data_IF_822588965937
#
_entry.id   IF_822588965937
#
_cell.length_a   1.000
_cell.length_b   1.000
_cell.length_c   1.000
_cell.angle_alpha   90.00
_cell.angle_beta   90.00
_cell.angle_gamma   90.00
#
_symmetry.space_group_name_H-M   'P 1'
#
loop_
_entity.id
_entity.type
_entity.pdbx_description
1 polymer ?
#
# COMPACT_ATOMS: atom_id res chain seq x y z
N UNK A 1 -37.32 6.92 -16.27
CA UNK A 1 -37.14 5.80 -15.67
C UNK A 1 -35.88 5.45 -15.47
N UNK A 2 -34.99 5.72 -14.38
CA UNK A 2 -33.57 5.19 -14.13
C UNK A 2 -33.16 4.15 -14.42
N UNK A 3 -31.94 3.44 -15.53
CA UNK A 3 -32.11 1.82 -15.18
C UNK A 3 -31.84 1.16 -14.18
N UNK A 4 -30.99 1.58 -13.17
CA UNK A 4 -31.01 1.87 -11.84
C UNK A 4 -31.65 1.24 -10.98
N UNK A 5 -33.21 1.63 -11.31
CA UNK A 5 -34.49 1.44 -11.45
C UNK A 5 -35.04 0.03 -11.35
N UNK A 6 -34.74 -0.37 -12.71
CA UNK A 6 -34.80 -1.27 -13.40
C UNK A 6 -34.52 -2.74 -12.79
N UNK A 7 -32.92 -2.49 -12.20
CA UNK A 7 -32.47 -3.89 -11.68
C UNK A 7 -32.40 -3.94 -10.47
N UNK A 8 -32.77 -5.45 -9.97
CA UNK A 8 -33.10 -6.28 -8.86
C UNK A 8 -32.03 -5.61 -7.88
N UNK A 9 -32.97 -4.33 -6.90
CA UNK A 9 -32.23 -3.63 -5.59
C UNK A 9 -31.71 -4.83 -4.56
N UNK A 10 -32.37 -6.12 -4.27
CA UNK A 10 -32.49 -7.01 -3.29
C UNK A 10 -31.25 -7.72 -3.88
N UNK A 11 -30.54 -7.80 -4.53
CA UNK A 11 -29.18 -8.34 -5.35
C UNK A 11 -27.65 -7.49 -5.95
N UNK A 12 -28.35 -5.94 -4.91
CA UNK A 12 -27.05 -5.26 -5.33
C UNK A 12 -25.76 -5.90 -4.84
N UNK A 13 -25.91 -6.27 -3.34
CA UNK A 13 -24.96 -7.16 -2.48
C UNK A 13 -24.22 -8.01 -3.41
N UNK A 14 -24.60 -8.49 -4.65
CA UNK A 14 -23.71 -9.72 -5.64
C UNK A 14 -23.63 -9.76 -7.28
N UNK A 15 -24.18 -8.02 -7.14
CA UNK A 15 -23.42 -7.33 -8.74
C UNK A 15 -22.44 -7.63 -9.24
N UNK A 16 -21.61 -7.93 -10.37
CA UNK A 16 -20.35 -7.92 -10.78
C UNK A 16 -20.33 -6.66 -11.27
N UNK A 17 -19.09 -6.34 -11.80
CA UNK A 17 -18.83 -4.89 -11.82
C UNK A 17 -19.56 -4.51 -13.50
N UNK A 18 -19.59 -4.96 -14.18
CA UNK A 18 -20.34 -5.03 -15.89
C UNK A 18 -21.93 -4.82 -15.39
N UNK A 19 -22.71 -5.32 -14.08
CA UNK A 19 -24.10 -5.17 -13.47
C UNK A 19 -23.83 -3.71 -12.86
N UNK A 20 -22.70 -3.50 -11.73
CA UNK A 20 -22.64 -1.87 -11.57
C UNK A 20 -22.53 -0.77 -12.71
N UNK A 21 -21.83 -0.99 -13.78
CA UNK A 21 -21.85 0.12 -15.01
C UNK A 21 -23.35 0.32 -15.64
N UNK A 22 -23.77 -1.21 -15.99
CA UNK A 22 -25.02 -1.21 -16.45
C UNK A 22 -26.22 -0.25 -15.25
N UNK A 23 -25.99 -0.63 -14.05
CA UNK A 23 -27.16 0.26 -13.69
C UNK A 23 -26.97 1.57 -13.34
N UNK A 24 -25.51 2.04 -13.47
CA UNK A 24 -24.98 3.62 -13.73
C UNK A 24 -25.49 4.55 -15.27
N UNK A 25 -25.88 3.18 -16.16
CA UNK A 25 -26.21 3.95 -17.56
C UNK A 25 -25.21 3.88 -18.33
N UNK A 26 -23.95 3.15 -17.99
CA UNK A 26 -22.52 4.10 -18.77
C UNK A 26 -22.53 2.47 -19.61
N UNK A 27 -22.00 3.19 -21.02
CA UNK A 27 -21.50 1.69 -21.93
C UNK A 27 -20.12 1.99 -21.50
N UNK A 28 -19.10 0.74 -21.76
CA UNK A 28 -17.81 0.39 -21.35
C UNK A 28 -17.37 1.52 -22.82
N UNK A 29 -17.42 2.05 -24.00
CA UNK A 29 -17.07 3.29 -24.34
C UNK A 29 -17.08 4.27 -23.84
N UNK A 30 -18.27 4.55 -23.04
CA UNK A 30 -18.08 5.78 -22.35
C UNK A 30 -17.45 6.06 -20.75
N UNK A 31 -17.08 4.68 -20.39
CA UNK A 31 -16.02 4.87 -19.00
C UNK A 31 -14.55 4.55 -19.75
N UNK A 32 -14.17 4.05 -21.08
CA UNK A 32 -12.68 3.70 -21.39
C UNK A 32 -12.28 5.36 -21.93
N UNK A 33 -13.28 6.30 -22.53
CA UNK A 33 -13.36 7.68 -22.89
C UNK A 33 -12.88 8.78 -21.61
N UNK A 34 -14.08 8.58 -20.35
CA UNK A 34 -13.38 9.36 -19.48
C UNK A 34 -12.22 9.05 -18.22
N UNK A 35 -11.99 7.52 -18.62
CA UNK A 35 -10.78 7.26 -17.95
C UNK A 35 -9.61 7.47 -18.46
N UNK A 36 -9.67 7.48 -19.50
CA UNK A 36 -8.63 7.65 -21.01
C UNK A 36 -7.73 6.53 -20.43
N UNK A 37 -8.42 5.21 -20.74
CA UNK A 37 -7.69 3.99 -20.78
C UNK A 37 -7.95 3.20 -21.93
N UNK A 38 -7.33 2.44 -22.54
CA UNK A 38 -7.47 1.01 -23.90
C UNK A 38 -8.99 0.21 -23.43
N UNK A 39 -9.26 0.37 -24.62
CA UNK A 39 -10.72 -0.98 -24.36
C UNK A 39 -10.29 -2.18 -23.73
N UNK A 40 -9.00 -2.69 -24.22
CA UNK A 40 -8.43 -3.49 -23.84
C UNK A 40 -8.46 -4.20 -22.30
N UNK A 41 -7.58 -3.07 -21.33
CA UNK A 41 -7.63 -2.77 -20.27
C UNK A 41 -8.87 -2.69 -19.56
N UNK A 42 -9.93 -1.91 -20.05
CA UNK A 42 -10.85 -1.83 -18.91
C UNK A 42 -12.19 -3.34 -19.22
N UNK A 43 -11.49 -3.75 -20.19
CA UNK A 43 -12.55 -5.07 -20.78
C UNK A 43 -11.85 -6.33 -19.58
N UNK A 44 -10.81 -6.16 -19.26
CA UNK A 44 -9.99 -6.88 -18.60
C UNK A 44 -10.30 -6.64 -17.44
N UNK A 45 -10.31 -5.83 -16.93
CA UNK A 45 -10.65 -5.12 -15.78
C UNK A 45 -12.19 -5.44 -15.03
N UNK A 46 -13.03 -5.65 -16.27
CA UNK A 46 -14.69 -6.00 -15.84
C UNK A 46 -14.91 -6.82 -15.96
N UNK A 47 -14.41 -7.90 -16.83
CA UNK A 47 -14.49 -9.52 -16.93
C UNK A 47 -13.57 -10.11 -16.21
N UNK A 48 -12.37 -9.85 -15.72
CA UNK A 48 -11.69 -11.03 -14.96
C UNK A 48 -10.73 -9.74 -13.33
N UNK A 49 -11.17 -8.98 -13.50
CA UNK A 49 -11.01 -7.79 -12.18
C UNK A 49 -9.52 -7.89 -11.77
N UNK A 50 -8.99 -7.78 -13.20
CA UNK A 50 -7.71 -7.53 -12.98
C UNK A 50 -7.25 -6.08 -13.35
N UNK A 51 -6.92 -5.18 -12.25
CA UNK A 51 -6.42 -3.83 -12.31
C UNK A 51 -4.48 -3.68 -13.02
N UNK A 52 -5.20 -2.57 -13.91
CA UNK A 52 -3.66 -2.02 -14.54
C UNK A 52 -2.43 -2.30 -14.03
N UNK A 53 -1.41 -2.08 -14.03
CA UNK A 53 -0.22 -2.18 -12.87
C UNK A 53 0.34 -0.74 -12.99
N UNK A 54 0.38 0.44 -13.66
CA UNK A 54 0.85 1.71 -13.66
C UNK A 54 -0.35 2.49 -13.77
N UNK A 55 -1.14 2.02 -12.93
CA UNK A 55 -2.38 2.87 -13.00
C UNK A 55 -2.75 3.04 -11.01
N UNK A 56 -2.00 3.52 -10.31
CA UNK A 56 -2.49 3.10 -9.00
C UNK A 56 -3.66 4.03 -8.24
N UNK A 57 -4.43 5.10 -8.96
CA UNK A 57 -5.58 5.24 -9.00
C UNK A 57 -6.80 4.55 -9.50
N UNK A 58 -6.34 3.83 -10.53
CA UNK A 58 -7.45 3.31 -11.22
C UNK A 58 -8.62 2.61 -10.65
N UNK A 59 -8.86 1.97 -9.26
CA UNK A 59 -9.96 1.91 -8.89
C UNK A 59 -10.90 3.36 -8.34
N UNK A 60 -10.09 3.65 -7.78
CA UNK A 60 -10.68 5.29 -7.20
C UNK A 60 -11.19 5.94 -8.78
N UNK A 61 -10.71 6.07 -9.53
CA UNK A 61 -11.16 7.00 -10.95
C UNK A 61 -11.93 6.23 -11.26
N UNK A 62 -12.16 4.87 -11.42
CA UNK A 62 -13.92 4.18 -11.79
C UNK A 62 -14.69 4.66 -11.08
N UNK A 63 -14.48 4.57 -9.40
CA UNK A 63 -15.75 4.50 -8.44
C UNK A 63 -16.44 6.45 -8.79
N UNK A 64 -15.47 7.40 -9.23
CA UNK A 64 -15.69 8.39 -9.62
C UNK A 64 -16.23 8.75 -11.13
N UNK A 65 -16.01 7.76 -11.56
CA UNK A 65 -16.67 7.75 -13.22
C UNK A 65 -17.94 7.55 -12.91
N UNK A 66 -18.38 6.14 -12.35
CA UNK A 66 -19.20 5.54 -12.05
C UNK A 66 -20.39 6.39 -10.56
N UNK A 67 -19.59 7.11 -10.13
CA UNK A 67 -20.53 8.12 -8.97
C UNK A 67 -20.84 7.22 -7.42
N UNK A 68 -20.14 5.83 -7.78
CA UNK A 68 -20.14 5.44 -6.48
C UNK A 68 -19.31 5.05 -5.18
N UNK A 69 -19.15 4.59 -4.23
CA UNK A 69 -18.36 4.14 -3.55
C UNK A 69 -17.09 3.16 -3.74
N UNK A 70 -15.82 3.22 -3.86
CA UNK A 70 -15.10 2.29 -3.64
C UNK A 70 -14.94 0.89 -3.12
N UNK A 71 -16.09 1.37 -2.40
CA UNK A 71 -16.15 -0.36 -1.64
C UNK A 71 -17.00 -0.83 -2.45
N UNK A 72 -17.90 -0.18 -2.73
CA UNK A 72 -19.39 -0.68 -4.11
C UNK A 72 -18.40 -1.57 -5.26
N UNK A 73 -17.61 -0.93 -5.75
CA UNK A 73 -16.24 -1.00 -6.78
C UNK A 73 -15.43 -2.44 -6.43
N UNK A 74 -14.90 -2.52 -5.50
CA UNK A 74 -14.29 -3.72 -4.49
C UNK A 74 -15.09 -4.85 -4.28
N UNK A 75 -16.32 -4.33 -4.03
CA UNK A 75 -17.24 -5.62 -3.66
C UNK A 75 -17.74 -6.08 -5.31
N UNK A 76 -17.84 -5.49 -6.39
CA UNK A 76 -18.58 -5.91 -7.50
C UNK A 76 -17.48 -6.57 -7.89
N UNK A 77 -16.40 -5.94 -7.86
CA UNK A 77 -14.63 -6.94 -8.13
C UNK A 77 -14.70 -8.71 -7.30
N UNK A 78 -15.12 -8.23 -6.20
CA UNK A 78 -15.20 -9.71 -5.38
C UNK A 78 -16.37 -10.59 -6.21
N UNK A 79 -17.59 -10.39 -6.30
CA UNK A 79 -18.59 -11.31 -6.97
C UNK A 79 -18.55 -11.30 -9.00
N UNK A 80 -17.27 -10.99 -9.41
CA UNK A 80 -16.94 -11.14 -10.79
C UNK A 80 -16.50 -12.99 -10.65
N UNK A 81 -17.19 -13.42 -11.68
CA UNK A 81 -17.49 -15.03 -11.87
C UNK A 81 -15.57 -15.41 -12.21
N UNK A 82 -14.60 -14.88 -12.89
CA UNK A 82 -13.36 -14.50 -13.18
C UNK A 82 -12.72 -14.96 -11.66
N UNK A 83 -13.05 -13.92 -10.87
CA UNK A 83 -12.11 -13.63 -9.81
C UNK A 83 -12.40 -14.88 -8.51
N UNK A 84 -13.49 -15.45 -8.58
CA UNK A 84 -13.80 -16.30 -7.67
C UNK A 84 -13.19 -17.75 -8.07
N UNK A 85 -13.56 -17.86 -9.43
CA UNK A 85 -12.99 -19.23 -10.36
C UNK A 85 -10.93 -18.99 -9.82
N UNK A 86 -10.85 -18.19 -10.27
CA UNK A 86 -9.09 -17.39 -9.92
C UNK A 86 -8.49 -17.91 -8.59
N UNK A 87 -9.69 -17.89 -7.33
CA UNK A 87 -9.50 -17.58 -6.53
C UNK A 87 -8.99 -18.77 -5.54
N UNK A 88 -10.00 -19.86 -6.10
CA UNK A 88 -10.03 -21.42 -6.07
C UNK A 88 -8.90 -21.93 -5.86
N UNK A 89 -8.63 -21.36 -7.93
CA UNK A 89 -7.87 -22.23 -8.34
C UNK A 89 -6.18 -22.10 -7.82
N UNK A 90 -6.19 -20.58 -7.04
CA UNK A 90 -4.90 -20.27 -6.64
C UNK A 90 -4.77 -20.77 -5.46
N UNK A 91 -5.58 -21.04 -4.71
CA UNK A 91 -5.73 -22.12 -3.52
C UNK A 91 -5.41 -23.21 -3.79
N UNK A 92 -5.41 -23.96 -4.96
CA UNK A 92 -4.79 -25.16 -5.50
C UNK A 92 -3.32 -25.30 -5.72
N UNK A 93 -3.09 -24.42 -6.33
CA UNK A 93 -1.50 -24.41 -7.25
C UNK A 93 -1.00 -23.98 -5.64
N UNK A 94 -1.18 -23.01 -4.73
CA UNK A 94 -0.61 -22.77 -3.95
C UNK A 94 -0.36 -23.51 -2.92
N UNK A 95 -1.29 -24.90 -2.53
CA UNK A 95 -1.37 -25.78 -1.74
C UNK A 95 0.01 -26.63 -2.66
N UNK A 96 -0.08 -26.93 -4.05
CA UNK A 96 0.44 -27.37 -4.50
C UNK A 96 2.11 -27.35 -4.46
N UNK A 97 2.60 -25.94 -4.70
CA UNK A 97 3.39 -25.37 -4.74
C UNK A 97 4.30 -25.42 -3.01
N UNK A 98 3.61 -25.23 -1.88
CA UNK A 98 3.73 -25.55 -0.24
C UNK A 98 4.34 -26.64 -0.05
N UNK A 99 3.39 -27.65 -0.63
CA UNK A 99 3.70 -29.59 -0.05
C UNK A 99 5.00 -29.26 -0.64
N UNK A 100 5.94 -28.91 -2.76
CA UNK A 100 6.79 -28.79 -3.01
C UNK A 100 7.98 -28.21 -2.49
N UNK A 101 7.79 -27.09 -2.29
CA UNK A 101 8.83 -25.84 -2.15
C UNK A 101 9.57 -25.71 0.05
N UNK A 102 8.28 -25.83 0.47
CA UNK A 102 8.51 -25.92 1.86
C UNK A 102 9.55 -26.66 2.82
N UNK A 103 8.99 -27.85 2.57
CA UNK A 103 9.70 -29.02 3.51
C UNK A 103 11.17 -29.34 2.70
N UNK A 104 11.74 -28.59 1.45
CA UNK A 104 12.65 -28.95 1.22
C UNK A 104 14.22 -28.91 1.97
N UNK A 105 15.20 -29.45 2.29
CA UNK A 105 16.27 -29.14 2.85
C UNK A 105 17.23 -27.86 2.16
N UNK A 106 17.95 -27.01 3.38
CA UNK A 106 19.12 -26.33 2.36
C UNK A 106 18.44 -24.67 2.72
N UNK A 107 19.10 -23.91 1.49
CA UNK A 107 18.80 -22.57 1.54
C UNK A 107 17.63 -22.15 0.73
N UNK A 108 17.01 -21.44 1.18
CA UNK A 108 15.49 -21.21 0.68
C UNK A 108 16.09 -20.25 -0.58
N UNK A 109 15.36 -21.20 -1.87
CA UNK A 109 15.35 -20.36 -3.16
C UNK A 109 13.91 -19.98 -3.71
N UNK A 110 12.90 -20.42 -3.21
CA UNK A 110 11.60 -20.37 -3.52
C UNK A 110 11.48 -21.04 -4.66
N UNK A 111 10.05 -20.52 -5.45
CA UNK A 111 9.35 -21.81 -6.66
C UNK A 111 10.63 -21.33 -8.11
N UNK A 112 10.92 -22.22 -8.95
CA UNK A 112 11.21 -22.26 -10.10
C UNK A 112 10.90 -21.03 -11.19
N UNK A 113 11.17 -20.48 -11.89
CA UNK A 113 10.55 -19.74 -12.82
C UNK A 113 10.13 -20.51 -13.89
N UNK A 114 10.28 -21.91 -14.03
CA UNK A 114 9.49 -23.22 -15.03
C UNK A 114 8.46 -23.78 -14.39
N UNK A 115 8.05 -23.64 -13.05
CA UNK A 115 7.69 -24.00 -12.30
C UNK A 115 5.56 -24.21 -13.01
N UNK A 116 5.49 -25.14 -13.68
CA UNK A 116 3.94 -25.01 -14.22
C UNK A 116 2.62 -24.12 -13.25
N UNK A 117 2.71 -23.94 -11.80
CA UNK A 117 2.02 -23.62 -11.12
C UNK A 117 2.06 -22.32 -10.98
N UNK A 118 3.27 -21.97 -11.12
CA UNK A 118 3.75 -20.42 -11.17
C UNK A 118 3.35 -19.79 -12.44
N UNK A 119 3.61 -20.62 -13.80
CA UNK A 119 3.72 -19.85 -15.05
C UNK A 119 1.65 -19.67 -15.41
N UNK A 120 1.35 -20.77 -14.73
CA UNK A 120 -0.55 -20.52 -14.35
C UNK A 120 -1.14 -19.27 -13.62
N UNK A 121 -0.80 -18.99 -13.00
CA UNK A 121 -0.67 -17.62 -12.03
C UNK A 121 -0.28 -16.36 -12.40
N UNK A 122 0.82 -16.52 -12.98
CA UNK A 122 1.30 -15.41 -13.67
C UNK A 122 0.22 -14.60 -14.89
N UNK A 123 -0.38 -16.17 -15.58
CA UNK A 123 -1.36 -16.12 -16.51
C UNK A 123 -2.55 -15.29 -15.79
N UNK A 124 -2.98 -16.39 -14.78
CA UNK A 124 -4.42 -15.63 -14.60
C UNK A 124 -4.27 -14.51 -13.60
N UNK A 125 -3.51 -13.60 -13.03
CA UNK A 125 -2.88 -12.45 -12.66
C UNK A 125 -2.58 -11.73 -13.54
N UNK A 126 -2.67 -11.94 -14.98
CA UNK A 126 -1.98 -10.98 -15.53
C UNK A 126 -0.78 -10.19 -15.21
N UNK A 127 0.44 -11.10 -14.70
CA UNK A 127 1.36 -10.47 -14.70
C UNK A 127 2.75 -11.53 -14.97
N UNK A 128 3.89 -10.33 -14.95
CA UNK A 128 4.86 -10.98 -15.23
C UNK A 128 5.28 -12.73 -14.73
N UNK A 129 5.84 -13.63 -14.89
CA UNK A 129 6.17 -14.54 -13.98
C UNK A 129 6.78 -14.09 -13.02
N UNK A 130 8.28 -13.37 -13.24
CA UNK A 130 9.37 -13.05 -12.39
C UNK A 130 8.20 -12.10 -11.03
N UNK A 131 7.50 -11.33 -11.78
CA UNK A 131 6.74 -10.56 -10.21
C UNK A 131 5.99 -11.73 -9.51
N UNK A 132 4.83 -12.84 -9.93
CA UNK A 132 4.90 -13.47 -8.82
C UNK A 132 5.50 -14.26 -8.57
N UNK A 133 6.55 -14.84 -9.17
CA UNK A 133 7.64 -15.84 -8.22
C UNK A 133 8.36 -14.88 -7.33
N UNK A 134 8.58 -13.42 -7.17
CA UNK A 134 9.12 -13.02 -5.86
C UNK A 134 8.05 -12.25 -4.73
N UNK A 135 6.68 -12.30 -5.25
CA UNK A 135 5.87 -12.76 -4.18
C UNK A 135 5.79 -13.54 -3.52
N UNK A 136 5.58 -14.98 -4.09
CA UNK A 136 5.52 -15.76 -3.63
C UNK A 136 6.74 -16.93 -3.14
N UNK A 137 7.88 -16.44 -3.54
CA UNK A 137 9.26 -16.41 -2.96
C UNK A 137 8.97 -15.78 -1.23
N UNK A 138 8.21 -15.03 -1.00
CA UNK A 138 7.97 -13.82 0.20
C UNK A 138 7.07 -15.25 0.91
N UNK A 139 5.68 -15.13 0.42
CA UNK A 139 4.65 -15.97 1.28
C UNK A 139 4.99 -17.16 1.57
N UNK A 140 5.46 -18.16 0.56
CA UNK A 140 6.00 -19.76 0.77
C UNK A 140 7.45 -19.68 1.82
N UNK A 141 8.49 -18.16 1.81
CA UNK A 141 9.46 -18.10 2.31
C UNK A 141 8.73 -18.05 4.00
N UNK A 142 7.64 -17.19 4.13
CA UNK A 142 7.06 -17.24 5.84
C UNK A 142 6.49 -18.60 6.23
N UNK A 143 5.77 -19.14 5.14
CA UNK A 143 5.25 -20.80 5.75
C UNK A 143 6.27 -21.11 5.54
N UNK A 144 7.93 -21.38 5.28
CA UNK A 144 8.73 -21.87 5.57
C UNK A 144 9.40 -22.10 6.98
N UNK A 145 9.86 -21.08 7.74
CA UNK A 145 10.03 -20.13 8.63
C UNK A 145 9.19 -20.98 9.83
N UNK A 146 7.82 -20.59 9.83
CA UNK A 146 7.02 -21.55 10.63
C UNK A 146 7.02 -23.30 10.43
N UNK A 147 7.16 -24.07 9.15
CA UNK A 147 7.87 -25.31 9.14
C UNK A 147 8.78 -25.53 9.75
N UNK A 148 10.23 -24.59 9.59
CA UNK A 148 11.20 -24.90 10.34
C UNK A 148 11.24 -24.96 12.00
N UNK A 149 10.81 -24.26 12.52
CA UNK A 149 9.96 -23.91 13.51
C UNK A 149 9.50 -25.51 14.25
N UNK A 150 8.00 -25.65 13.44
CA UNK A 150 7.65 -26.72 13.86
C UNK A 150 8.22 -27.74 13.66
N UNK A 151 9.70 -28.06 12.64
CA UNK A 151 10.62 -29.26 12.74
C UNK A 151 11.16 -29.12 14.36
N UNK A 152 11.61 -27.86 14.39
CA UNK A 152 12.88 -27.69 15.86
C UNK A 152 12.07 -28.12 16.68
N UNK A 153 10.93 -28.01 17.06
CA UNK A 153 9.94 -28.62 18.05
C UNK A 153 9.94 -29.74 18.29
N UNK A 154 9.56 -30.64 17.07
CA UNK A 154 9.38 -31.93 16.44
C UNK A 154 10.38 -32.59 17.29
N UNK A 155 11.60 -32.12 17.01
CA UNK A 155 12.76 -32.77 17.42
C UNK A 155 12.73 -32.94 19.14
N UNK A 156 12.84 -31.36 19.81
CA UNK A 156 12.61 -31.66 21.47
C UNK A 156 11.97 -32.01 21.72
N UNK A 157 10.28 -32.27 21.08
CA UNK A 157 9.19 -33.48 21.50
C UNK A 157 9.46 -34.86 21.54
N UNK A 158 10.35 -35.00 20.95
CA UNK A 158 10.84 -36.56 20.13
C UNK A 158 11.58 -36.86 21.30
N UNK A 159 12.89 -36.03 21.78
CA UNK A 159 14.29 -36.28 22.10
C UNK A 159 14.67 -35.78 23.31
N UNK A 160 14.07 -34.70 23.91
CA UNK A 160 14.92 -33.97 25.32
C UNK A 160 14.78 -34.97 26.38
N UNK A 161 15.15 -34.94 27.34
CA UNK A 161 15.27 -35.65 28.44
C UNK A 161 14.35 -35.04 29.17
N UNK A 162 14.39 -33.84 29.39
CA UNK A 162 12.93 -33.32 30.53
C UNK A 162 11.69 -33.74 29.71
N UNK A 163 10.82 -34.01 30.38
CA UNK A 163 9.34 -34.31 30.00
C UNK A 163 8.73 -33.25 30.24
N UNK A 164 8.59 -32.14 31.16
CA UNK A 164 8.08 -30.77 30.71
C UNK A 164 8.06 -29.87 29.93
N UNK A 165 9.92 -29.78 29.08
CA UNK A 165 10.16 -29.79 28.20
C UNK A 165 9.29 -30.40 26.69
N UNK A 166 9.48 -31.52 26.81
CA UNK A 166 8.68 -32.43 25.57
C UNK A 166 7.43 -31.95 25.76
N UNK A 167 6.24 -31.77 26.37
CA UNK A 167 4.93 -31.21 26.47
C UNK A 167 4.68 -30.00 25.52
N UNK A 168 5.69 -29.10 26.27
CA UNK A 168 5.38 -27.76 25.87
C UNK A 168 5.68 -27.60 24.44
N UNK A 169 6.82 -28.66 23.97
CA UNK A 169 7.25 -28.94 22.81
C UNK A 169 5.78 -29.12 22.01
N UNK A 170 5.58 -30.30 22.18
CA UNK A 170 4.05 -30.99 21.53
C UNK A 170 3.18 -29.90 21.38
N UNK A 171 3.10 -29.19 22.09
CA UNK A 171 1.87 -28.41 22.43
C UNK A 171 2.31 -26.80 21.09
N UNK A 172 3.80 -27.00 20.98
CA UNK A 172 4.20 -25.70 20.04
C UNK A 172 4.04 -26.71 18.85
N UNK A 173 4.62 -27.84 18.36
CA UNK A 173 3.88 -28.23 17.25
C UNK A 173 3.29 -27.99 16.77
N UNK A 174 1.67 -28.19 17.42
CA UNK A 174 0.45 -28.09 16.65
C UNK A 174 0.29 -26.94 16.77
N UNK A 175 0.51 -26.10 17.63
CA UNK A 175 0.62 -24.59 17.22
C UNK A 175 0.95 -24.25 16.00
N UNK A 176 2.33 -24.55 15.59
CA UNK A 176 3.22 -23.89 14.60
C UNK A 176 2.34 -24.72 12.94
N UNK A 177 1.67 -26.06 13.60
CA UNK A 177 1.09 -26.23 12.14
C UNK A 177 -0.58 -25.79 11.92
N UNK A 178 -1.22 -25.57 13.37
CA UNK A 178 -2.25 -24.37 12.68
C UNK A 178 -1.94 -23.23 12.31
N UNK A 179 -1.11 -22.43 13.03
CA UNK A 179 -0.50 -21.23 12.03
C UNK A 179 0.00 -21.52 10.86
N UNK A 180 0.65 -22.55 10.02
CA UNK A 180 0.92 -22.72 8.94
C UNK A 180 -0.01 -22.82 8.16
N UNK A 181 -1.06 -24.09 8.77
CA UNK A 181 -2.46 -24.00 7.78
C UNK A 181 -3.24 -22.78 7.78
N UNK A 182 -3.44 -21.77 8.49
CA UNK A 182 -4.11 -20.20 8.70
C UNK A 182 -2.92 -19.27 7.85
N UNK A 183 -2.06 -19.71 7.94
CA UNK A 183 -1.48 -18.92 7.21
C UNK A 183 -1.51 -19.26 5.39
N UNK A 184 -1.65 -20.48 4.93
CA UNK A 184 -1.67 -20.87 3.30
C UNK A 184 -3.19 -21.22 3.62
N UNK A 185 -3.80 -20.68 3.96
CA UNK A 185 -5.13 -20.32 3.56
C UNK A 185 -5.55 -19.09 3.10
N UNK A 186 -5.02 -17.97 4.03
CA UNK A 186 -5.34 -16.99 3.60
C UNK A 186 -4.04 -16.04 2.51
N UNK A 187 -3.06 -16.63 2.10
CA UNK A 187 -2.30 -16.36 0.40
C UNK A 187 -2.93 -16.06 -0.74
N UNK A 188 -4.30 -17.11 -1.03
CA UNK A 188 -5.19 -16.60 -2.20
C UNK A 188 -5.81 -15.54 -2.13
N UNK A 189 -6.26 -14.76 -1.09
CA UNK A 189 -7.01 -13.67 -0.43
C UNK A 189 -6.05 -12.56 -0.69
N UNK A 190 -4.82 -12.86 -0.07
CA UNK A 190 -3.89 -12.07 0.22
C UNK A 190 -3.42 -11.56 -1.14
N UNK A 191 -2.84 -12.37 -1.95
CA UNK A 191 -2.49 -12.18 -3.39
C UNK A 191 -3.70 -11.34 -4.09
N UNK A 192 -5.31 -11.65 -4.18
CA UNK A 192 -5.99 -10.85 -4.75
C UNK A 192 -5.90 -9.66 -4.10
N UNK A 193 -5.80 -9.25 -2.42
CA UNK A 193 -6.48 -7.83 -2.60
C UNK A 193 -4.82 -6.97 -2.82
N UNK A 194 -3.46 -7.76 -2.52
CA UNK A 194 -2.37 -7.04 -3.60
C UNK A 194 -2.27 -6.81 -4.48
N UNK A 195 -2.56 -7.58 -5.30
CA UNK A 195 -2.62 -7.27 -6.53
C UNK A 195 -3.50 -5.90 -7.88
N UNK A 196 -4.80 -6.25 -6.68
CA UNK A 196 -5.56 -4.60 -7.41
C UNK A 196 -5.49 -3.54 -6.72
N UNK A 197 -4.78 -3.77 -5.39
CA UNK A 197 -4.29 -2.75 -4.73
C UNK A 197 -2.71 -2.19 -4.98
N UNK A 198 -1.89 -2.82 -5.52
CA UNK A 198 -0.59 -3.28 -5.69
C UNK A 198 -0.20 -1.37 -6.49
N UNK A 199 0.68 -0.98 -5.95
CA UNK A 199 1.48 0.11 -6.28
C UNK A 199 2.55 0.49 -6.92
N UNK A 200 3.04 0.97 -8.23
CA UNK A 200 4.53 1.39 -8.43
C UNK A 200 5.58 1.40 -7.37
N UNK A 201 6.61 0.94 -7.57
CA UNK A 201 7.95 1.45 -6.70
C UNK A 201 7.75 2.99 -6.01
N UNK A 202 7.78 4.07 -6.82
CA UNK A 202 7.82 5.18 -6.64
C UNK A 202 6.85 5.94 -5.18
N UNK A 203 5.07 5.08 -5.68
CA UNK A 203 4.23 5.18 -5.29
C UNK A 203 4.20 4.80 -3.91
N UNK A 204 5.26 3.45 -3.91
CA UNK A 204 4.88 2.77 -2.68
C UNK A 204 6.16 3.27 -1.43
N UNK A 205 6.93 3.72 -2.20
CA UNK A 205 7.93 4.82 -1.61
C UNK A 205 7.23 6.08 -0.91
N UNK A 206 6.25 7.11 -1.47
CA UNK A 206 5.40 8.05 -1.00
C UNK A 206 4.98 7.56 -0.12
N UNK A 207 4.12 6.40 0.40
CA UNK A 207 3.35 5.65 1.22
C UNK A 207 4.48 5.41 1.98
N UNK A 208 5.67 4.69 1.98
CA UNK A 208 6.65 4.53 3.52
C UNK A 208 6.85 5.58 3.68
N UNK A 209 7.13 6.86 2.96
CA UNK A 209 7.91 8.23 3.40
C UNK A 209 6.89 8.63 4.55
N UNK A 210 5.26 8.97 4.40
CA UNK A 210 3.99 8.99 4.88
C UNK A 210 4.02 8.37 6.38
N UNK A 211 4.48 6.84 6.34
CA UNK A 211 4.16 6.27 7.43
C UNK A 211 5.49 6.15 8.35
N UNK A 212 6.40 6.72 8.02
CA UNK A 212 8.07 6.95 8.56
C UNK A 212 8.01 8.17 9.08
N UNK A 213 7.37 9.46 8.85
CA UNK A 213 7.04 10.66 9.21
C UNK A 213 5.61 10.98 10.62
N UNK A 214 4.86 9.72 11.01
CA UNK A 214 4.11 9.36 11.48
C UNK A 214 2.57 10.40 10.77
N UNK A 215 2.63 10.46 9.46
CA UNK A 215 1.97 11.13 8.78
C UNK A 215 0.61 10.24 8.62
N UNK A 216 0.00 9.83 10.19
CA UNK A 216 -1.16 9.15 9.71
C UNK A 216 -2.25 9.75 10.64
N UNK A 217 -3.58 9.12 9.85
CA UNK A 217 -4.95 9.34 10.43
C UNK A 217 -4.79 9.11 11.62
N UNK A 218 -4.86 9.71 12.53
CA UNK A 218 -5.24 9.98 14.36
C UNK A 218 -6.66 10.71 14.55
N UNK A 219 -7.87 10.29 14.80
CA UNK A 219 -8.56 11.37 15.64
C UNK A 219 -8.33 12.42 15.85
N UNK A 220 -7.28 12.57 17.33
CA UNK A 220 -7.26 13.93 17.91
C UNK A 220 -5.74 14.95 17.37
N UNK A 221 -4.75 13.94 17.31
CA UNK A 221 -3.43 14.37 16.82
C UNK A 221 -2.53 13.98 15.99
N UNK A 222 -3.08 13.76 14.62
CA UNK A 222 -2.53 13.05 13.26
C UNK A 222 -1.78 14.37 12.74
N UNK A 223 -0.35 14.30 12.34
CA UNK A 223 0.51 14.54 11.50
C UNK A 223 0.21 15.11 10.36
N UNK A 224 0.60 16.44 9.96
CA UNK A 224 0.24 16.37 8.05
C UNK A 224 1.72 16.44 7.29
N UNK A 225 1.70 15.89 6.60
CA UNK A 225 3.26 15.96 5.71
C UNK A 225 2.65 16.90 4.87
N UNK A 226 3.68 18.00 4.24
CA UNK A 226 3.71 18.79 3.29
C UNK A 226 3.85 18.05 1.96
N UNK A 227 3.02 18.27 1.18
CA UNK A 227 2.89 17.45 -0.36
C UNK A 227 3.81 17.87 -1.37
N UNK A 228 4.09 19.09 -0.89
CA UNK A 228 4.96 19.89 -2.19
C UNK A 228 6.42 19.27 -1.97
N UNK A 229 7.01 18.59 -0.70
CA UNK A 229 8.06 18.37 -0.04
C UNK A 229 8.12 16.60 -0.28
N UNK A 230 6.98 16.10 -0.52
CA UNK A 230 6.67 14.49 -0.93
C UNK A 230 6.99 14.50 -1.95
N UNK A 231 6.08 14.86 -3.19
CA UNK A 231 6.62 14.51 -4.23
C UNK A 231 5.70 15.97 -5.22
N UNK A 232 6.30 15.98 -6.71
CA UNK A 232 6.08 16.86 -7.79
C UNK A 232 4.61 17.04 -8.07
N UNK A 233 3.77 15.61 -8.41
CA UNK A 233 2.82 15.32 -8.95
C UNK A 233 1.72 14.80 -7.54
N UNK A 234 1.36 15.51 -6.64
CA UNK A 234 0.11 14.98 -5.82
C UNK A 234 -0.51 13.64 -6.54
N UNK A 235 -1.28 14.21 -7.95
CA UNK A 235 -2.58 13.82 -8.61
C UNK A 235 -1.81 11.74 -8.38
N UNK A 236 -0.78 11.60 -8.67
CA UNK A 236 -0.75 10.33 -8.59
C UNK A 236 -1.03 9.32 -7.10
N UNK A 237 -1.14 9.69 -6.03
CA UNK A 237 -1.27 9.19 -4.95
C UNK A 237 -3.24 8.66 -4.83
N UNK A 238 -3.20 7.26 -4.18
CA UNK A 238 -4.39 7.21 -4.38
C UNK A 238 -5.00 7.38 -2.98
N UNK A 239 -6.22 8.08 -3.65
CA UNK A 239 -7.07 8.81 -3.09
C UNK A 239 -8.10 8.20 -1.33
N UNK A 240 -8.11 7.04 -1.43
CA UNK A 240 -8.44 5.82 -0.66
C UNK A 240 -7.24 5.75 0.45
N UNK A 241 -6.25 5.48 0.15
CA UNK A 241 -4.92 5.60 0.98
C UNK A 241 -4.48 7.34 1.19
N UNK A 242 -4.49 8.19 0.65
CA UNK A 242 -3.86 9.23 1.22
C UNK A 242 -4.75 10.60 1.20
N UNK A 243 -5.48 10.97 2.19
CA UNK A 243 -5.77 12.19 2.46
C UNK A 243 -5.26 13.41 2.07
N UNK A 244 -5.93 13.87 1.47
CA UNK A 244 -5.40 15.52 1.02
C UNK A 244 -6.16 16.74 1.86
N UNK A 245 -5.22 17.61 2.15
CA UNK A 245 -6.63 18.85 2.75
C UNK A 245 -5.30 20.18 2.67
N UNK A 246 -5.69 21.39 2.55
CA UNK A 246 -5.07 22.48 2.61
C UNK A 246 -4.59 23.45 3.81
N UNK A 247 -4.16 23.81 4.50
CA UNK A 247 -4.11 24.76 5.64
C UNK A 247 -3.73 26.22 5.13
N UNK A 248 -4.59 27.31 4.91
CA UNK A 248 -4.28 28.30 4.02
C UNK A 248 -4.07 27.77 2.57
N UNK A 249 -2.95 28.26 2.54
CA UNK A 249 -2.50 27.94 1.07
C UNK A 249 -1.45 27.05 0.80
N UNK A 250 -1.02 26.04 1.74
CA UNK A 250 -0.30 24.91 1.95
C UNK A 250 -0.96 23.79 2.07
N UNK A 251 -0.48 23.12 0.94
CA UNK A 251 -0.88 21.95 0.19
C UNK A 251 -0.40 20.79 1.23
N UNK A 252 -1.16 19.73 2.00
CA UNK A 252 -0.84 18.34 3.06
C UNK A 252 -1.66 17.59 3.23
N UNK A 253 -0.99 16.17 3.26
CA UNK A 253 -1.22 15.37 2.82
C UNK A 253 -1.05 14.16 4.05
N UNK A 254 -1.68 13.01 4.44
CA UNK A 254 -1.53 11.90 5.53
C UNK A 254 -2.32 10.61 4.93
N UNK A 255 -1.69 9.65 5.55
CA UNK A 255 -2.36 8.49 5.10
C UNK A 255 -3.63 7.95 5.78
N UNK A 256 -4.56 7.40 5.44
CA UNK A 256 -5.79 7.53 5.84
C UNK A 256 -5.62 5.77 5.96
N UNK A 257 -6.75 5.63 7.28
CA UNK A 257 -6.27 4.48 7.95
C UNK A 257 -6.04 2.90 7.00
N UNK A 258 -7.21 2.80 5.81
CA UNK A 258 -6.85 2.38 4.47
C UNK A 258 -5.33 2.37 4.08
N UNK A 259 -4.52 3.48 4.17
CA UNK A 259 -3.29 3.76 3.68
C UNK A 259 -2.33 2.75 4.33
N UNK A 260 -2.93 3.02 6.11
CA UNK A 260 -1.61 2.54 6.97
C UNK A 260 -2.04 1.40 6.97
N UNK A 261 -2.98 0.48 7.16
CA UNK A 261 -3.14 -0.91 7.08
C UNK A 261 -2.73 -1.51 5.51
N UNK A 262 -2.48 -1.02 4.29
CA UNK A 262 -1.89 -1.28 3.29
C UNK A 262 -0.50 -1.78 3.31
N UNK A 263 0.22 -0.12 4.18
CA UNK A 263 1.60 -0.30 4.04
C UNK A 263 1.73 -1.60 5.25
N UNK A 264 1.23 -1.87 6.29
CA UNK A 264 1.47 -2.72 6.98
C UNK A 264 0.92 -4.23 6.72
N UNK A 265 -0.01 -4.20 6.27
CA UNK A 265 -0.50 -5.63 5.61
C UNK A 265 0.47 -6.01 4.43
N UNK A 266 1.59 -4.99 3.16
CA UNK A 266 1.78 -5.71 2.08
C UNK A 266 3.26 -5.08 2.06
N UNK A 267 3.80 -4.52 3.59
CA UNK A 267 5.66 -4.38 3.38
C UNK A 267 6.59 -5.69 2.89
N UNK A 268 6.28 -6.97 3.35
CA UNK A 268 6.33 -8.11 2.82
C UNK A 268 6.89 -8.31 1.38
N UNK A 269 5.71 -8.39 1.18
CA UNK A 269 5.40 -8.04 -0.24
C UNK A 269 6.13 -7.24 -1.04
N UNK A 270 6.34 -6.12 -1.26
CA UNK A 270 7.04 -4.81 -1.76
C UNK A 270 8.58 -5.27 -1.41
N UNK A 271 8.70 -5.49 -0.32
CA UNK A 271 10.43 -5.71 -0.01
C UNK A 271 11.07 -6.89 -0.70
N UNK A 272 10.28 -7.89 -1.13
CA UNK A 272 10.55 -8.79 -2.20
C UNK A 272 10.57 -8.19 -3.60
N UNK A 273 9.47 -7.44 -3.95
CA UNK A 273 9.10 -7.03 -5.10
C UNK A 273 9.91 -6.12 -5.77
N UNK A 274 10.60 -5.00 -5.04
CA UNK A 274 11.24 -3.95 -5.36
C UNK A 274 12.72 -3.90 -4.28
N UNK A 275 13.42 -4.78 -4.50
CA UNK A 275 14.78 -4.55 -3.20
C UNK A 275 15.41 -3.54 -3.99
N UNK A 276 15.79 -2.53 -2.85
CA UNK A 276 16.02 -1.28 -3.20
C UNK A 276 15.07 -0.63 -2.76
N UNK A 277 13.96 -0.35 -2.49
CA UNK A 277 12.88 0.46 -1.98
C UNK A 277 13.37 0.73 -0.39
N UNK A 278 12.73 1.67 0.62
CA UNK A 278 13.07 2.15 1.83
C UNK A 278 11.87 1.32 2.68
N UNK A 279 12.06 0.74 3.77
CA UNK A 279 11.48 -0.12 4.31
C UNK A 279 10.46 0.71 5.55
N UNK A 280 9.56 0.27 5.55
CA UNK A 280 8.61 1.33 6.94
C UNK A 280 9.42 0.54 8.30
N UNK A 281 9.80 2.18 8.52
CA UNK A 281 10.38 2.57 10.05
C UNK A 281 9.17 2.07 11.51
N UNK A 282 9.38 0.35 11.75
CA UNK A 282 7.83 0.75 13.33
C UNK A 282 8.47 1.19 14.30
N UNK A 283 6.97 2.53 14.46
CA UNK A 283 7.37 3.16 15.44
C UNK A 283 7.77 2.39 16.61
N UNK A 284 8.97 1.93 17.37
CA UNK A 284 9.36 1.34 18.30
C UNK A 284 8.34 2.17 19.45
N UNK A 285 7.09 0.94 19.90
CA UNK A 285 7.03 1.36 21.81
C UNK A 285 8.00 1.56 22.71
N UNK A 286 9.18 1.43 22.54
CA UNK A 286 9.90 1.69 23.79
C UNK A 286 11.73 1.81 23.85
N UNK A 287 12.15 2.18 22.77
CA UNK A 287 12.98 3.16 21.85
C UNK A 287 13.09 4.65 21.64
N UNK A 288 13.83 5.23 22.00
CA UNK A 288 14.07 6.50 21.53
C UNK A 288 13.22 7.17 20.35
N UNK A 289 11.93 7.61 20.76
CA UNK A 289 11.22 8.03 19.76
C UNK A 289 12.53 8.84 18.53
N UNK A 290 12.94 8.24 17.41
CA UNK A 290 13.54 9.55 16.44
C UNK A 290 12.70 10.66 16.84
N UNK A 291 13.22 11.84 17.33
CA UNK A 291 12.43 13.07 17.56
C UNK A 291 11.76 13.29 16.18
N UNK A 292 11.21 12.99 16.22
CA UNK A 292 10.33 13.55 14.54
C UNK A 292 9.88 14.76 14.40
N UNK A 293 10.61 15.45 13.92
CA UNK A 293 10.53 16.83 13.60
C UNK A 293 9.56 17.62 13.11
N UNK A 294 8.74 18.34 13.69
CA UNK A 294 7.54 18.99 13.42
C UNK A 294 7.70 20.57 13.48
N UNK A 295 6.74 21.44 12.96
CA UNK A 295 6.75 22.08 12.82
C UNK A 295 5.17 23.04 12.82
N UNK A 296 5.03 23.96 13.35
CA UNK A 296 3.46 24.62 12.88
C UNK A 296 3.81 25.98 12.07
N UNK A 297 2.34 26.30 11.09
CA UNK A 297 2.58 27.30 10.17
C UNK A 297 1.94 28.40 11.72
N UNK A 298 2.83 29.75 11.19
CA UNK A 298 2.08 30.73 11.71
C UNK A 298 0.39 30.68 12.16
N UNK A 299 -0.55 31.34 13.10
CA UNK A 299 -1.52 30.87 13.64
C UNK A 299 -2.45 29.74 13.05
N UNK A 300 -1.80 28.48 13.40
CA UNK A 300 -2.13 27.73 13.18
C UNK A 300 -1.88 26.44 14.30
N UNK A 301 -2.43 25.26 14.67
CA UNK A 301 -2.24 24.37 15.56
C UNK A 301 -1.75 23.01 15.50
N UNK A 302 -1.89 23.07 13.99
CA UNK A 302 -2.07 21.53 13.22
C UNK A 302 -0.01 21.33 13.28
N UNK A 303 0.56 20.26 13.67
CA UNK A 303 1.64 19.82 12.98
C UNK A 303 1.87 19.27 12.11
N UNK A 304 2.80 19.72 11.12
CA UNK A 304 3.25 19.66 10.07
C UNK A 304 4.37 18.90 10.26
N UNK A 305 4.71 18.33 9.23
CA UNK A 305 6.26 17.42 8.97
C UNK A 305 6.22 17.70 7.79
N UNK A 306 8.40 17.20 7.60
CA UNK A 306 8.66 17.17 6.33
C UNK A 306 8.99 15.52 5.77
N UNK A 307 8.85 15.03 5.25
CA UNK A 307 9.37 13.67 4.52
C UNK A 307 10.88 13.57 4.76
N UNK A 308 11.52 12.11 5.36
CA UNK A 308 12.64 12.45 5.68
C UNK A 308 14.10 12.22 4.39
N UNK A 309 13.84 11.61 3.37
CA UNK A 309 14.53 12.72 2.07
C UNK A 309 14.93 13.43 1.91
N UNK A 310 13.53 14.08 2.03
CA UNK A 310 14.07 15.83 1.70
C UNK A 310 14.75 16.79 2.75
N UNK A 311 14.27 16.18 3.90
CA UNK A 311 14.85 16.49 5.36
C UNK A 311 16.57 16.49 5.22
N UNK A 312 16.69 15.48 5.15
CA UNK A 312 18.26 14.87 4.77
C UNK A 312 19.26 15.36 4.48
N UNK A 313 18.46 15.57 2.61
CA UNK A 313 18.67 16.41 1.44
C UNK A 313 19.39 17.67 2.07
N UNK A 314 18.05 18.34 2.46
CA UNK A 314 18.31 20.04 2.33
C UNK A 314 19.23 20.49 4.12
N UNK A 315 19.35 19.31 4.91
CA UNK A 315 20.51 19.45 5.72
C UNK A 315 22.04 19.25 5.41
N UNK A 316 21.94 18.67 4.35
CA UNK A 316 23.18 18.66 4.20
C UNK A 316 23.81 19.66 3.61
N UNK A 317 22.86 20.45 2.44
CA UNK A 317 23.33 22.02 2.08
C UNK A 317 23.04 22.82 2.95
N UNK A 318 22.30 22.87 4.19
CA UNK A 318 22.05 23.64 5.02
C UNK A 318 23.76 23.67 5.87
N UNK A 319 23.78 22.90 6.20
CA UNK A 319 25.51 22.27 6.84
C UNK A 319 26.64 22.87 5.58
N UNK A 320 26.67 22.73 4.67
CA UNK A 320 27.50 23.44 3.69
C UNK A 320 27.54 24.65 3.82
N UNK A 321 26.44 25.33 3.91
CA UNK A 321 26.06 26.42 3.96
C UNK A 321 26.61 27.14 5.39
N UNK A 322 26.19 26.77 6.43
CA UNK A 322 26.28 26.94 7.65
C UNK A 322 25.18 28.17 8.08
N UNK A 323 24.66 28.02 6.91
CA UNK A 323 22.91 28.99 6.93
C UNK A 323 21.81 28.94 7.02
N UNK A 324 20.44 28.55 7.35
CA UNK A 324 19.17 27.89 7.31
C UNK A 324 18.69 27.94 5.96
N UNK A 325 18.29 26.92 5.32
CA UNK A 325 17.46 26.71 3.52
C UNK A 325 16.42 27.27 4.06
N UNK A 326 15.61 28.32 3.47
CA UNK A 326 14.48 28.81 3.35
C UNK A 326 14.08 27.62 2.15
N UNK A 327 12.86 27.28 1.71
CA UNK A 327 11.91 26.62 0.90
C UNK A 327 10.72 26.78 1.03
N UNK A 328 10.34 26.88 -0.06
CA UNK A 328 9.25 27.83 -0.53
C UNK A 328 8.01 26.66 -0.26
N UNK A 329 7.11 27.03 0.78
CA UNK A 329 5.92 25.87 0.96
C UNK A 329 4.66 26.46 -0.28
N UNK A 330 4.43 27.53 -0.09
CA UNK A 330 3.40 28.07 -0.88
C UNK A 330 3.65 29.69 -1.07
N UNK A 331 2.31 30.23 -1.97
CA UNK A 331 2.62 31.90 -2.06
C UNK A 331 2.77 32.20 -0.71
N UNK A 332 2.11 32.20 0.62
CA UNK A 332 2.37 32.86 1.58
C UNK A 332 3.38 32.28 2.86
N UNK A 333 3.98 31.09 2.44
CA UNK A 333 4.43 30.60 3.42
C UNK A 333 6.07 30.28 3.27
N UNK A 334 7.06 30.02 3.89
CA UNK A 334 8.43 30.00 3.84
C UNK A 334 9.00 28.50 4.85
N UNK A 335 9.64 27.62 4.45
CA UNK A 335 9.86 26.92 5.31
C UNK A 335 11.45 27.17 6.08
N UNK A 336 11.93 27.44 7.16
CA UNK A 336 13.28 27.68 7.00
C UNK A 336 13.94 26.56 7.64
N UNK A 337 15.07 25.66 7.16
CA UNK A 337 15.85 24.26 7.69
C UNK A 337 17.02 24.77 7.97
N UNK A 338 17.22 24.64 9.29
CA UNK A 338 18.80 24.34 10.27
C UNK A 338 19.25 23.23 10.23
N UNK A 339 20.41 23.35 10.50
CA UNK A 339 21.16 21.86 10.98
C UNK A 339 20.05 21.11 11.97
N UNK A 340 19.47 21.60 12.57
CA UNK A 340 18.55 20.81 13.74
C UNK A 340 17.24 21.28 14.06
N UNK A 341 17.15 22.23 13.14
CA UNK A 341 15.85 23.46 13.28
C UNK A 341 14.73 23.24 12.35
N UNK A 342 13.18 23.11 12.55
CA UNK A 342 12.47 23.95 11.49
C UNK A 342 11.85 24.97 11.67
N UNK A 343 11.15 25.67 11.36
CA UNK A 343 10.35 26.78 11.18
C UNK A 343 9.68 27.41 10.44
N UNK A 344 8.44 27.55 9.72
CA UNK A 344 7.59 27.97 9.00
C UNK A 344 7.29 29.76 9.14
N UNK A 345 7.90 30.48 8.27
CA UNK A 345 7.94 31.70 8.31
C UNK A 345 7.00 31.90 7.60
N UNK A 346 5.84 33.10 8.07
CA UNK A 346 5.16 34.06 6.81
C UNK A 346 6.00 34.71 5.77
N UNK A 347 5.49 34.85 4.67
CA UNK A 347 5.97 35.47 3.42
C UNK A 347 5.79 36.83 3.48
N UNK A 348 6.23 37.82 4.19
CA UNK A 348 5.89 39.49 4.21
C UNK A 348 5.88 39.58 2.23
N UNK A 349 4.38 39.86 1.86
CA UNK A 349 4.68 40.44 0.50
C UNK A 349 4.71 41.80 1.17
N UNK A 350 6.09 41.96 0.46
CA UNK A 350 6.91 43.19 0.32
C UNK A 350 6.08 43.80 -0.74
N UNK A 351 4.41 44.45 -0.48
CA UNK A 351 4.17 45.54 -1.34
C UNK A 351 5.27 46.55 -1.40
N UNK A 352 5.64 46.32 -2.63
CA UNK A 352 6.74 47.54 -3.04
C UNK A 352 5.46 48.96 -3.00
N UNK A 353 5.90 49.11 -1.69
CA UNK A 353 5.34 50.70 -1.68
C UNK A 353 6.01 51.36 -2.35
N UNK A 354 6.07 51.38 -3.65
CA UNK A 354 6.63 52.76 -5.19
C UNK A 354 6.06 53.77 -3.84
N UNK A 355 7.21 54.80 -3.61
CA UNK A 355 7.22 55.62 -3.26
C UNK A 355 6.75 56.33 -4.50
N UNK A 356 5.81 57.26 -4.84
CA UNK A 356 5.62 58.49 -5.83
C UNK A 356 6.60 59.19 -5.48
N UNK A 357 7.63 59.40 -6.66
CA UNK A 357 8.18 60.10 -6.54
C UNK A 357 8.18 61.29 -7.02
N UNK A 358 8.96 62.76 -6.69
CA UNK A 358 8.04 64.18 -6.34
C UNK A 358 7.43 64.77 -7.57
#
# INVERSE_FOLDING_TARGET
>A
MHPFELMDRAKQQTWALADLRRACCLRAEDITKRLNVSAKNYRRFEAEGIVPSRSPRFVDDVADVLHVSRRMVENAMNHTPAVQRRKERTAELIEAMARTYVPQAGPWRGPSADDPALIELATAFGRPIQRIRRVLTYELGELRQAHVRAQRENVIARFDTDRVRQMRAREAVLHWHEVTAKDLAQIPQRLERFHRSAQPSDVWQLLVDLFNVDATYRPDTGNWAVTKLLCNDPGVLPRHMVQHRSIDDVAVCRLTVQGVAHVYAFTGLYTHLFPGVRRPVRPSRGRSRVIQESFTLPQHGEQLVVPDPFLESARIAAAGRKVALPVRLSPSYDLNIGTQSLSATTRELLLDFEVPAP
#
